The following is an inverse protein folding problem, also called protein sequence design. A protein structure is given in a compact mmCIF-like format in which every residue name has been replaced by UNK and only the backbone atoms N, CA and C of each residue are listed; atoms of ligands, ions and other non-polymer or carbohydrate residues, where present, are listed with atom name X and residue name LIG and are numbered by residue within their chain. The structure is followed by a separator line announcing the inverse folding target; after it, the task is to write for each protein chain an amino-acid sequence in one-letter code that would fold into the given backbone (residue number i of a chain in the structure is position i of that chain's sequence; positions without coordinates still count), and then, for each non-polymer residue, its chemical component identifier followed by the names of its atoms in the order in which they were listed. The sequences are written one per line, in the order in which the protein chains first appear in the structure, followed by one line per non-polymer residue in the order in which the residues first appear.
data_IF_864418231040
#
_entry.id   IF_864418231040
#
_cell.length_a   1.000
_cell.length_b   1.000
_cell.length_c   1.000
_cell.angle_alpha   90.00
_cell.angle_beta   90.00
_cell.angle_gamma   90.00
#
_symmetry.space_group_name_H-M   'P 1'
#
loop_
_entity.id
_entity.type
_entity.pdbx_description
1 polymer ?
#
# COMPACT_ATOMS: atom_id res chain seq x y z
N UNK A 1 57.16 30.79 41.00
CA UNK A 1 56.50 29.31 39.94
C UNK A 1 56.73 29.07 39.07
N UNK A 2 58.13 27.98 38.59
CA UNK A 2 58.66 28.24 37.57
C UNK A 2 57.74 27.68 36.27
N UNK A 3 57.93 27.34 35.06
CA UNK A 3 57.06 26.49 34.20
C UNK A 3 57.37 25.63 33.82
N UNK A 4 58.51 25.31 34.50
CA UNK A 4 59.19 23.42 34.03
C UNK A 4 58.51 22.78 34.97
N UNK A 5 58.25 22.76 36.39
CA UNK A 5 56.90 22.49 37.05
C UNK A 5 55.76 21.40 36.64
N UNK A 6 54.85 22.93 35.46
CA UNK A 6 53.91 22.31 35.26
C UNK A 6 53.74 21.37 34.23
N UNK A 7 55.03 21.61 33.05
CA UNK A 7 55.09 21.03 32.35
C UNK A 7 55.74 19.98 32.61
N UNK A 8 57.01 19.42 33.83
CA UNK A 8 56.93 18.06 33.95
C UNK A 8 55.61 17.79 34.47
N UNK A 9 54.89 18.00 35.42
CA UNK A 9 53.10 17.66 35.76
C UNK A 9 52.16 16.91 34.39
N UNK A 10 52.69 18.34 33.58
CA UNK A 10 51.82 17.59 32.13
C UNK A 10 52.15 16.77 31.59
N UNK A 11 53.84 16.51 31.99
CA UNK A 11 54.13 15.27 30.81
C UNK A 11 53.91 13.65 31.54
N UNK A 12 54.28 14.14 32.83
CA UNK A 12 53.62 13.33 33.77
C UNK A 12 52.38 12.62 33.81
N UNK A 13 51.24 13.73 34.00
CA UNK A 13 49.87 13.43 33.74
C UNK A 13 49.45 12.87 32.51
N UNK A 14 50.54 13.12 31.46
CA UNK A 14 50.37 12.65 30.01
C UNK A 14 50.75 11.38 30.00
N UNK A 15 51.42 10.78 30.45
CA UNK A 15 52.60 9.27 30.32
C UNK A 15 51.53 8.74 31.28
N UNK A 16 51.27 8.53 32.72
CA UNK A 16 50.37 8.35 33.42
C UNK A 16 48.94 7.71 32.61
N UNK A 17 48.58 8.84 31.91
CA UNK A 17 46.76 8.67 31.11
C UNK A 17 47.68 7.53 29.77
N UNK A 18 48.34 6.97 29.86
CA UNK A 18 48.15 5.49 28.72
C UNK A 18 47.32 4.63 29.55
N UNK A 19 45.70 4.80 29.67
CA UNK A 19 45.01 3.69 30.23
C UNK A 19 45.27 2.40 29.57
N UNK A 20 45.96 1.44 30.27
CA UNK A 20 45.78 0.21 29.71
C UNK A 20 44.28 -0.46 29.60
N UNK A 21 43.77 -0.35 28.58
CA UNK A 21 42.74 -0.60 28.36
C UNK A 21 42.73 -2.27 27.71
N UNK A 22 42.20 -3.09 28.88
CA UNK A 22 41.90 -4.46 28.79
C UNK A 22 41.82 -5.25 27.24
N UNK A 23 42.38 -5.63 26.83
CA UNK A 23 42.58 -6.10 24.97
C UNK A 23 41.11 -7.06 25.40
N UNK A 24 40.98 -7.60 26.15
CA UNK A 24 39.97 -8.75 26.20
C UNK A 24 38.62 -7.99 27.00
N UNK A 25 38.44 -6.71 27.32
CA UNK A 25 37.53 -6.29 27.68
C UNK A 25 36.72 -5.54 26.38
N UNK A 26 37.74 -5.10 25.59
CA UNK A 26 37.72 -4.43 24.46
C UNK A 26 37.14 -5.19 23.18
N UNK A 27 37.48 -6.80 23.24
CA UNK A 27 36.92 -7.58 22.56
C UNK A 27 35.65 -7.43 23.18
N UNK A 28 35.08 -8.09 24.13
CA UNK A 28 34.14 -8.33 24.70
C UNK A 28 32.94 -7.32 24.05
N UNK A 29 33.10 -6.47 24.62
CA UNK A 29 32.45 -5.20 24.31
C UNK A 29 32.51 -4.48 22.41
N UNK A 30 33.39 -4.62 21.74
CA UNK A 30 33.62 -5.03 19.99
C UNK A 30 32.24 -6.10 19.75
N UNK A 31 32.70 -7.49 20.38
CA UNK A 31 31.56 -8.41 19.93
C UNK A 31 30.12 -8.38 20.71
N UNK A 32 30.15 -7.39 22.38
CA UNK A 32 28.45 -7.17 22.14
C UNK A 32 27.81 -6.61 21.60
N UNK A 33 28.80 -5.21 20.55
CA UNK A 33 28.23 -4.27 19.89
C UNK A 33 27.77 -5.01 18.82
N UNK A 34 28.98 -5.65 18.27
CA UNK A 34 28.10 -6.65 16.69
C UNK A 34 27.09 -7.32 17.24
N UNK A 35 26.87 -8.30 18.23
CA UNK A 35 25.56 -9.34 18.61
C UNK A 35 24.88 -8.34 18.67
N UNK A 36 24.78 -7.17 19.15
CA UNK A 36 23.37 -6.31 19.74
C UNK A 36 23.11 -5.52 17.82
N UNK A 37 23.71 -5.05 17.18
CA UNK A 37 23.71 -4.60 15.38
C UNK A 37 23.06 -5.67 14.53
N UNK A 38 23.62 -6.80 14.90
CA UNK A 38 23.53 -8.26 13.75
C UNK A 38 21.98 -8.56 14.70
N UNK A 39 21.82 -8.84 15.74
CA UNK A 39 20.01 -9.08 16.17
C UNK A 39 19.15 -7.89 15.81
N UNK A 40 19.64 -6.96 15.82
CA UNK A 40 18.70 -5.65 15.44
C UNK A 40 18.28 -5.83 13.97
N UNK A 41 19.39 -6.04 12.88
CA UNK A 41 19.12 -6.35 11.71
C UNK A 41 18.72 -7.32 11.31
N UNK A 42 18.56 -8.70 11.93
CA UNK A 42 18.06 -9.45 11.39
C UNK A 42 16.64 -9.48 11.89
N UNK A 43 16.00 -8.88 13.05
CA UNK A 43 14.83 -9.06 13.60
C UNK A 43 14.12 -7.92 11.78
N UNK A 44 15.01 -6.90 12.17
CA UNK A 44 14.07 -6.02 10.64
C UNK A 44 13.79 -6.39 9.46
N UNK A 45 15.13 -7.53 8.73
CA UNK A 45 14.84 -7.90 7.50
C UNK A 45 13.92 -9.13 7.81
N UNK A 46 13.72 -9.88 8.64
CA UNK A 46 12.86 -10.72 8.89
C UNK A 46 11.44 -10.53 9.13
N UNK A 47 11.15 -9.47 9.35
CA UNK A 47 9.78 -8.53 9.25
C UNK A 47 9.57 -8.24 8.06
N UNK A 48 10.47 -7.44 7.09
CA UNK A 48 10.29 -6.97 6.06
C UNK A 48 9.83 -8.31 4.97
N UNK A 49 11.08 -9.43 5.07
CA UNK A 49 10.33 -10.54 4.37
C UNK A 49 8.97 -11.14 4.77
N UNK A 50 8.86 -11.24 6.05
CA UNK A 50 7.51 -11.94 6.55
C UNK A 50 6.73 -11.37 6.12
N UNK A 51 6.61 -9.71 5.93
CA UNK A 51 5.01 -9.05 5.64
C UNK A 51 5.61 -9.12 3.89
N UNK A 52 6.21 -9.08 3.43
CA UNK A 52 6.04 -9.30 1.72
C UNK A 52 5.42 -10.83 1.43
N UNK A 53 5.72 -11.88 2.23
CA UNK A 53 5.09 -13.06 2.24
C UNK A 53 3.55 -13.13 2.51
N UNK A 54 3.45 -12.37 3.64
CA UNK A 54 1.96 -12.45 3.98
C UNK A 54 1.47 -11.53 3.19
N UNK A 55 1.73 -10.37 3.08
CA UNK A 55 1.01 -9.17 1.60
C UNK A 55 0.54 -10.01 0.68
N UNK A 56 0.78 -11.03 0.12
CA UNK A 56 1.10 -11.37 -1.22
C UNK A 56 -0.83 -12.08 -1.28
N UNK A 57 -1.27 -13.36 -0.42
CA UNK A 57 -2.48 -13.09 -0.40
C UNK A 57 -3.47 -12.23 -0.40
N UNK A 58 -3.05 -11.69 0.73
CA UNK A 58 -4.11 -10.40 1.50
C UNK A 58 -4.21 -9.69 -0.25
N UNK A 59 -3.09 -9.38 -1.10
CA UNK A 59 -2.96 -8.76 -2.24
C UNK A 59 -4.14 -8.86 -3.08
N UNK A 60 -3.83 -10.37 -3.52
CA UNK A 60 -4.91 -11.37 -3.95
C UNK A 60 -6.29 -11.23 -3.95
N UNK A 61 -6.72 -11.54 -2.47
CA UNK A 61 -8.14 -11.57 -2.13
C UNK A 61 -8.74 -10.02 -2.30
N UNK A 62 -7.58 -8.88 -1.85
CA UNK A 62 -8.06 -7.29 -1.90
C UNK A 62 -8.29 -6.89 -3.67
N UNK A 63 -7.09 -7.67 -4.63
CA UNK A 63 -7.52 -7.41 -5.69
C UNK A 63 -8.82 -8.24 -5.84
N UNK A 64 -9.41 -9.06 -5.82
CA UNK A 64 -10.68 -9.74 -6.20
C UNK A 64 -11.64 -9.20 -5.45
N UNK A 65 -11.80 -8.84 -4.29
CA UNK A 65 -13.34 -8.06 -3.38
C UNK A 65 -13.35 -7.06 -4.00
N UNK A 66 -12.28 -6.50 -4.34
CA UNK A 66 -12.63 -5.03 -4.97
C UNK A 66 -12.86 -4.71 -6.59
N UNK A 67 -12.69 -5.75 -7.42
CA UNK A 67 -12.73 -5.59 -8.99
C UNK A 67 -11.33 -5.03 -9.48
N UNK A 68 -10.46 -4.95 -9.09
CA UNK A 68 -9.59 -3.95 -9.12
C UNK A 68 -8.81 -4.18 -10.50
N UNK A 69 -8.24 -3.23 -10.77
CA UNK A 69 -7.16 -3.85 -12.65
C UNK A 69 -6.31 -4.38 -12.45
N UNK A 70 -6.17 -5.02 -13.38
CA UNK A 70 -5.08 -6.50 -13.66
C UNK A 70 -3.15 -5.68 -13.43
N UNK A 71 -3.12 -4.30 -13.50
CA UNK A 71 -2.04 -3.73 -12.74
C UNK A 71 -1.58 -3.25 -10.95
N UNK A 72 -2.79 -3.94 -10.40
CA UNK A 72 -2.79 -4.04 -9.37
C UNK A 72 -1.87 -5.22 -8.77
N UNK A 73 -1.98 -6.14 -9.49
CA UNK A 73 -0.83 -7.70 -9.39
C UNK A 73 0.31 -7.36 -9.45
N UNK A 74 1.22 -6.16 -10.16
CA UNK A 74 2.08 -5.94 -10.94
C UNK A 74 2.69 -5.89 -9.54
N UNK A 75 1.98 -5.59 -8.54
CA UNK A 75 3.08 -5.48 -7.17
C UNK A 75 3.38 -7.28 -6.21
N UNK A 76 2.80 -7.53 -7.11
CA UNK A 76 3.55 -9.29 -6.65
C UNK A 76 4.29 -9.75 -6.76
N UNK A 77 5.36 -9.72 -8.17
CA UNK A 77 6.13 -9.60 -8.38
C UNK A 77 7.56 -8.89 -7.59
N UNK A 78 6.81 -7.49 -7.37
CA UNK A 78 7.52 -6.62 -6.53
C UNK A 78 7.86 -7.42 -4.94
N UNK A 79 7.01 -8.01 -4.59
CA UNK A 79 7.27 -8.20 -3.43
C UNK A 79 8.34 -9.81 -3.38
N UNK A 80 8.10 -10.64 -4.04
CA UNK A 80 8.63 -11.60 -3.99
C UNK A 80 10.35 -11.30 -4.91
N UNK A 81 10.49 -9.92 -5.10
CA UNK A 81 11.74 -9.18 -5.73
C UNK A 81 12.30 -9.23 -4.31
N UNK A 82 11.92 -8.07 -3.44
CA UNK A 82 11.86 -7.91 -2.46
C UNK A 82 12.71 -8.74 -1.53
N UNK A 83 11.55 -9.66 -1.22
CA UNK A 83 11.97 -10.87 -0.51
C UNK A 83 13.26 -12.07 -0.96
N UNK A 84 12.88 -12.31 -2.03
CA UNK A 84 14.33 -12.57 -2.91
C UNK A 84 15.53 -11.49 -3.09
N UNK A 85 15.50 -10.51 -3.43
CA UNK A 85 16.96 -9.69 -3.09
C UNK A 85 17.61 -9.73 -1.45
N UNK A 86 16.81 -9.39 -0.78
CA UNK A 86 17.27 -9.79 0.82
C UNK A 86 17.33 -10.77 1.23
N UNK A 87 16.66 -11.92 0.63
CA UNK A 87 17.21 -13.52 0.83
C UNK A 87 18.84 -13.57 -0.03
N UNK A 88 18.84 -13.50 -0.77
CA UNK A 88 19.95 -13.46 -1.84
C UNK A 88 21.27 -12.94 -1.16
N UNK A 89 21.18 -11.31 -1.32
CA UNK A 89 21.68 -10.73 -0.55
C UNK A 89 22.47 -11.19 1.39
N UNK A 90 21.29 -11.69 1.98
CA UNK A 90 22.31 -12.11 3.15
C UNK A 90 22.71 -13.49 2.80
N UNK A 91 22.36 -14.45 2.08
CA UNK A 91 23.01 -15.97 1.66
C UNK A 91 24.25 -15.73 1.46
N UNK A 92 24.23 -14.06 0.83
CA UNK A 92 25.60 -14.02 0.08
C UNK A 92 26.98 -13.32 0.73
N UNK A 93 26.10 -12.51 2.35
CA UNK A 93 27.35 -12.12 2.36
C UNK A 93 27.06 -12.46 4.28
N UNK A 94 26.75 -14.12 4.30
CA UNK A 94 26.90 -14.58 5.57
C UNK A 94 28.30 -15.03 5.68
N UNK A 95 28.90 -14.67 6.64
CA UNK A 95 30.03 -15.16 7.00
C UNK A 95 29.95 -16.38 7.43
N UNK A 96 31.08 -17.42 6.91
CA UNK A 96 31.29 -18.85 6.89
C UNK A 96 31.19 -18.91 8.09
N UNK A 97 30.82 -20.12 8.42
CA UNK A 97 30.59 -20.46 10.01
C UNK A 97 31.43 -21.38 10.31
N UNK A 98 32.79 -20.82 10.66
CA UNK A 98 34.05 -22.19 11.26
C UNK A 98 35.15 -21.06 12.02
N UNK A 99 36.02 -21.52 13.16
CA UNK A 99 35.40 -22.76 13.66
C UNK A 99 35.62 -22.34 15.24
N UNK A 100 35.92 -23.69 16.20
CA UNK A 100 35.84 -23.36 17.75
C UNK A 100 36.44 -22.86 18.22
N UNK A 101 37.78 -21.87 17.53
CA UNK A 101 38.71 -21.59 18.29
C UNK A 101 38.00 -20.12 18.58
N UNK A 102 38.97 -18.98 19.84
CA UNK A 102 38.37 -17.81 19.73
C UNK A 102 38.94 -16.69 18.61
N UNK A 103 38.32 -15.82 18.06
CA UNK A 103 39.13 -15.23 17.11
C UNK A 103 39.76 -14.32 17.46
N UNK A 104 40.83 -13.65 17.11
CA UNK A 104 41.76 -12.14 17.51
C UNK A 104 40.67 -11.31 17.43
N UNK A 105 41.23 -10.57 18.22
CA UNK A 105 40.08 -9.17 18.34
C UNK A 105 40.64 -8.18 16.83
N UNK A 106 41.85 -8.45 15.91
CA UNK A 106 41.56 -8.10 15.12
C UNK A 106 40.57 -8.39 13.73
N UNK A 107 40.24 -10.03 13.87
CA UNK A 107 39.25 -10.46 13.06
C UNK A 107 37.79 -10.06 13.62
N UNK A 108 37.54 -9.53 14.60
CA UNK A 108 36.35 -9.06 15.31
C UNK A 108 36.28 -7.78 14.52
N UNK A 109 37.01 -7.18 14.22
CA UNK A 109 36.79 -5.41 14.22
C UNK A 109 36.90 -5.38 12.20
N UNK A 110 37.44 -6.06 11.31
CA UNK A 110 36.78 -6.47 11.02
C UNK A 110 36.53 -7.23 9.98
N UNK A 111 35.32 -8.26 10.65
CA UNK A 111 34.75 -8.46 10.36
C UNK A 111 33.00 -7.36 10.79
N UNK A 112 33.41 -6.93 11.77
CA UNK A 112 31.99 -5.66 12.21
C UNK A 112 32.35 -4.40 11.15
N UNK A 113 33.19 -3.82 10.65
CA UNK A 113 33.61 -2.64 9.49
C UNK A 113 32.83 -3.37 8.65
N UNK A 114 33.48 -4.82 8.08
CA UNK A 114 32.98 -5.35 6.35
C UNK A 114 30.96 -5.17 6.68
N UNK A 115 30.99 -5.71 7.69
CA UNK A 115 29.34 -5.50 8.10
C UNK A 115 28.78 -3.66 7.85
N UNK A 116 29.42 -3.06 7.78
CA UNK A 116 29.09 -1.53 8.26
C UNK A 116 29.21 -0.99 7.18
N UNK A 117 30.21 -1.69 6.47
CA UNK A 117 30.52 -1.20 5.07
C UNK A 117 29.26 -1.51 3.89
N UNK A 118 28.72 -2.48 4.14
CA UNK A 118 27.40 -3.22 3.99
C UNK A 118 26.25 -2.82 3.58
N UNK A 119 25.98 -2.38 4.76
CA UNK A 119 25.09 -1.65 5.15
C UNK A 119 25.07 -0.23 4.82
N UNK A 120 26.21 0.29 4.73
CA UNK A 120 26.00 1.71 3.77
C UNK A 120 25.99 1.51 2.56
N UNK A 121 26.59 0.35 1.77
CA UNK A 121 26.31 0.41 0.79
C UNK A 121 24.49 0.05 0.21
N UNK A 122 23.79 -0.74 1.32
CA UNK A 122 22.73 -1.26 1.00
C UNK A 122 21.43 -0.01 1.09
N UNK A 123 21.80 0.69 1.57
CA UNK A 123 21.20 1.88 2.48
C UNK A 123 21.20 3.15 1.68
N UNK A 124 22.82 3.29 0.84
CA UNK A 124 22.93 4.07 -0.03
C UNK A 124 22.75 3.85 -1.84
N UNK A 125 22.32 2.51 -1.88
CA UNK A 125 21.58 2.08 -2.79
C UNK A 125 20.21 1.89 -3.01
N UNK A 126 19.34 2.22 -1.81
CA UNK A 126 18.39 2.08 -1.47
C UNK A 126 16.94 2.23 -2.79
N UNK A 127 17.47 3.07 -3.40
CA UNK A 127 16.56 4.28 -4.95
C UNK A 127 16.50 2.92 -5.57
N UNK A 128 17.45 2.10 -5.31
CA UNK A 128 17.57 0.74 -6.94
C UNK A 128 17.43 -0.75 -6.42
N UNK A 129 17.07 -0.78 -5.46
CA UNK A 129 16.75 -2.49 -5.13
C UNK A 129 15.38 -2.40 -4.22
N UNK A 130 15.04 -1.14 -3.34
CA UNK A 130 13.85 -0.86 -2.53
C UNK A 130 13.00 0.15 -3.37
N UNK A 131 12.91 0.91 -3.58
CA UNK A 131 11.83 2.43 -3.53
C UNK A 131 11.53 2.19 -5.54
N UNK A 132 12.57 1.93 -6.34
CA UNK A 132 12.29 1.82 -7.97
C UNK A 132 11.49 0.58 -8.15
N UNK A 133 11.43 -0.17 -7.79
CA UNK A 133 10.66 -1.77 -8.40
C UNK A 133 8.96 -1.47 -7.78
N UNK A 134 8.87 -1.28 -6.89
CA UNK A 134 7.26 -0.64 -5.98
C UNK A 134 6.43 0.74 -6.93
N UNK A 135 7.89 1.50 -6.70
CA UNK A 135 7.48 2.37 -7.85
C UNK A 135 6.73 2.84 -9.37
N UNK A 136 7.10 1.61 -10.24
CA UNK A 136 6.76 1.19 -11.25
C UNK A 136 5.76 0.73 -11.13
N UNK A 137 5.45 0.09 -10.26
CA UNK A 137 3.82 -0.75 -10.44
C UNK A 137 2.70 0.25 -9.48
N UNK A 138 3.13 0.59 -9.21
CA UNK A 138 2.55 1.68 -7.90
C UNK A 138 2.33 3.14 -9.28
N UNK A 139 2.79 3.72 -9.99
CA UNK A 139 2.93 4.48 -10.97
C UNK A 139 1.67 3.70 -12.31
N UNK A 140 2.13 2.64 -12.38
CA UNK A 140 1.23 1.65 -13.40
C UNK A 140 -0.36 1.85 -13.45
N UNK A 141 -0.30 1.36 -12.09
CA UNK A 141 -1.81 1.28 -11.50
C UNK A 141 -2.51 2.90 -11.22
N UNK A 142 -1.84 3.79 -10.87
CA UNK A 142 -2.15 4.85 -10.73
C UNK A 142 -2.47 5.43 -11.84
N UNK A 143 -1.96 5.33 -13.02
CA UNK A 143 -2.09 5.50 -14.60
C UNK A 143 -3.50 5.15 -15.13
N UNK A 144 -3.39 4.03 -14.88
CA UNK A 144 -4.30 3.24 -15.47
C UNK A 144 -6.00 3.39 -14.11
N UNK A 145 -5.66 3.57 -12.72
CA UNK A 145 -6.95 4.35 -11.77
C UNK A 145 -7.36 5.32 -12.74
N UNK A 146 -6.54 6.66 -13.06
CA UNK A 146 -6.99 7.92 -13.50
C UNK A 146 -7.46 7.70 -15.00
N UNK A 147 -6.84 7.28 -16.00
CA UNK A 147 -7.40 6.82 -17.07
C UNK A 147 -9.14 6.07 -16.89
N UNK A 148 -9.11 5.06 -15.95
CA UNK A 148 -10.89 4.85 -15.95
C UNK A 148 -11.53 5.66 -15.55
N UNK A 149 -10.87 6.96 -15.04
CA UNK A 149 -11.71 7.80 -14.50
C UNK A 149 -11.97 9.45 -15.01
N UNK A 150 -11.67 9.28 -16.45
CA UNK A 150 -11.76 9.85 -17.47
C UNK A 150 -13.39 10.04 -17.56
N UNK A 151 -13.72 9.91 -17.24
CA UNK A 151 -15.71 10.04 -17.65
C UNK A 151 -15.94 11.38 -17.04
N UNK A 152 -15.40 11.56 -15.79
CA UNK A 152 -15.27 13.13 -15.49
C UNK A 152 -14.70 14.36 -16.16
N UNK A 153 -13.69 14.00 -17.03
CA UNK A 153 -12.86 14.73 -17.72
C UNK A 153 -11.14 14.23 -17.83
N UNK A 154 -10.56 14.96 -18.88
CA UNK A 154 -9.57 14.38 -18.86
C UNK A 154 -8.58 15.64 -18.05
N UNK A 155 -9.42 16.71 -17.82
CA UNK A 155 -8.59 17.82 -16.57
C UNK A 155 -8.46 17.06 -15.34
N UNK A 156 -9.56 16.82 -15.16
CA UNK A 156 -9.78 16.21 -13.88
C UNK A 156 -8.76 14.95 -13.61
N UNK A 157 -8.70 13.81 -15.05
CA UNK A 157 -7.89 12.77 -14.94
C UNK A 157 -6.49 12.97 -14.13
N UNK A 158 -6.02 13.92 -15.02
CA UNK A 158 -5.05 14.78 -14.92
C UNK A 158 -4.35 14.44 -13.47
N UNK A 159 -5.03 15.82 -13.02
CA UNK A 159 -4.87 16.40 -11.60
C UNK A 159 -5.06 15.22 -10.39
N UNK A 160 -5.82 14.66 -10.94
CA UNK A 160 -6.25 13.11 -10.16
C UNK A 160 -5.12 12.44 -9.61
N UNK A 161 -4.32 12.22 -11.24
CA UNK A 161 -2.99 11.53 -11.46
C UNK A 161 -1.88 11.83 -10.47
N UNK A 162 -1.73 13.83 -11.20
CA UNK A 162 -1.04 14.00 -10.47
C UNK A 162 -0.49 14.60 -9.09
N UNK A 163 -2.08 14.67 -8.23
CA UNK A 163 -1.78 14.05 -6.90
C UNK A 163 -1.88 12.96 -6.30
N UNK A 164 -1.93 11.95 -6.79
CA UNK A 164 -1.73 10.42 -6.52
C UNK A 164 0.35 10.78 -6.51
N UNK A 165 0.46 10.62 -7.65
CA UNK A 165 1.77 10.82 -7.64
C UNK A 165 2.77 11.18 -7.07
N UNK A 166 2.55 12.81 -6.66
CA UNK A 166 2.75 13.96 -5.88
C UNK A 166 2.90 13.44 -4.47
N UNK A 167 1.85 12.84 -3.99
CA UNK A 167 1.60 11.89 -2.84
C UNK A 167 2.75 10.66 -2.32
N UNK A 168 3.08 10.12 -3.57
CA UNK A 168 3.85 8.83 -3.78
C UNK A 168 5.72 9.20 -3.67
N UNK A 169 5.56 10.32 -4.18
CA UNK A 169 6.94 10.89 -4.39
C UNK A 169 7.02 11.79 -2.91
N UNK A 170 6.58 12.59 -2.47
CA UNK A 170 6.75 12.88 -1.25
C UNK A 170 7.02 12.00 0.11
N UNK A 171 5.98 10.60 0.13
CA UNK A 171 6.23 9.36 1.04
C UNK A 171 7.44 8.87 0.86
N UNK A 172 7.86 8.41 -0.85
CA UNK A 172 9.45 8.05 -0.96
C UNK A 172 10.83 8.75 -0.74
N UNK A 173 10.51 10.23 -0.75
CA UNK A 173 10.98 10.81 -0.45
C UNK A 173 11.65 10.97 0.72
N UNK A 174 10.52 10.94 1.62
CA UNK A 174 10.71 11.42 2.79
C UNK A 174 11.41 9.75 3.90
N UNK A 175 11.48 8.66 2.79
CA UNK A 175 11.72 7.80 3.14
C UNK A 175 13.39 7.10 3.27
N UNK A 176 13.53 7.84 1.89
CA UNK A 176 15.38 8.20 1.12
C UNK A 176 15.77 8.98 1.69
N UNK A 177 15.51 10.01 1.96
CA UNK A 177 15.63 11.02 3.14
C UNK A 177 15.98 10.71 4.75
N UNK A 178 15.15 9.84 5.16
CA UNK A 178 15.44 9.20 6.75
C UNK A 178 16.11 8.02 6.11
N UNK A 179 16.51 7.26 5.34
CA UNK A 179 17.54 6.26 5.04
C UNK A 179 19.22 7.00 5.05
N UNK A 180 19.22 7.98 4.16
CA UNK A 180 20.66 8.87 4.16
C UNK A 180 20.71 9.36 5.57
N UNK A 181 19.74 10.15 6.29
CA UNK A 181 20.32 10.84 8.00
C UNK A 181 21.09 9.40 8.52
N UNK A 182 20.31 8.35 8.57
CA UNK A 182 21.01 7.17 9.18
C UNK A 182 22.29 6.87 8.86
N UNK A 183 22.63 7.17 7.23
CA UNK A 183 23.82 6.68 7.10
C UNK A 183 24.83 7.53 7.66
N UNK A 184 24.67 9.19 7.59
CA UNK A 184 25.40 10.09 7.69
C UNK A 184 25.67 10.12 9.33
N UNK A 185 24.71 9.84 10.12
CA UNK A 185 25.00 10.15 11.50
C UNK A 185 25.18 8.85 12.42
N UNK A 186 25.00 7.68 11.46
CA UNK A 186 25.30 6.84 12.69
C UNK A 186 26.41 5.80 11.99
N UNK A 187 26.36 5.18 10.93
CA UNK A 187 27.37 4.40 10.32
C UNK A 187 28.65 5.27 9.59
N UNK A 188 28.39 6.31 8.95
CA UNK A 188 29.48 6.65 8.77
C UNK A 188 30.48 6.92 10.26
N UNK A 189 30.28 7.25 11.09
CA UNK A 189 30.76 7.44 12.48
C UNK A 189 31.56 6.50 12.96
N UNK A 190 30.57 5.05 12.70
CA UNK A 190 31.09 4.01 13.34
C UNK A 190 31.97 3.38 12.84
N UNK A 191 32.40 3.28 10.80
CA UNK A 191 32.60 3.39 10.15
C UNK A 191 34.15 4.14 10.19
N UNK A 192 34.70 4.96 10.54
CA UNK A 192 35.58 6.03 11.39
C UNK A 192 36.62 5.01 12.27
N UNK A 193 35.14 5.08 13.24
CA UNK A 193 35.30 4.46 14.49
C UNK A 193 36.52 2.98 14.54
N UNK A 194 36.13 2.19 13.80
CA UNK A 194 36.20 0.74 13.46
C UNK A 194 37.39 1.19 12.23
N UNK A 195 37.31 2.08 11.56
CA UNK A 195 39.03 1.65 10.99
C UNK A 195 40.14 2.55 12.01
N UNK A 196 39.51 3.35 12.97
CA UNK A 196 41.03 3.71 13.32
C UNK A 196 41.65 2.75 14.67
N UNK A 197 40.27 1.98 15.20
CA UNK A 197 40.39 0.57 15.62
C UNK A 197 41.49 -0.30 15.34
N UNK A 198 40.92 -0.86 13.93
CA UNK A 198 41.72 -1.29 12.79
C UNK A 198 43.51 -0.92 12.83
N UNK A 199 43.78 0.08 12.14
CA UNK A 199 45.06 1.33 12.13
C UNK A 199 45.73 1.00 13.34
N UNK A 200 44.90 1.34 14.65
CA UNK A 200 46.12 0.81 15.48
C UNK A 200 46.52 -0.47 15.83
N UNK A 201 45.53 -1.64 15.76
CA UNK A 201 46.08 -2.82 15.62
C UNK A 201 47.66 -3.10 14.83
N UNK A 202 47.00 -2.67 13.36
CA UNK A 202 48.07 -3.17 12.77
C UNK A 202 49.58 -2.61 13.28
N UNK A 203 49.43 -1.16 13.69
CA UNK A 203 50.65 -0.74 14.00
C UNK A 203 51.11 -1.12 15.36
N UNK A 204 50.35 -2.01 16.18
CA UNK A 204 50.73 -2.92 17.04
C UNK A 204 51.60 -4.19 16.72
N UNK A 205 51.25 -4.51 15.86
CA UNK A 205 51.54 -5.95 15.47
C UNK A 205 53.00 -5.69 14.52
N UNK A 206 53.30 -4.47 14.07
CA UNK A 206 54.41 -4.24 13.48
C UNK A 206 55.78 -3.60 15.00
N UNK A 207 55.24 -3.09 16.24
CA UNK A 207 55.47 -3.01 16.82
C UNK A 207 56.01 -3.87 17.89
N UNK A 208 55.39 -4.45 17.53
CA UNK A 208 55.61 -6.49 18.43
C UNK A 208 57.00 -6.73 18.65
N UNK A 209 58.15 -5.52 18.71
CA UNK A 209 59.12 -6.39 19.46
C UNK A 209 59.40 -5.42 20.87
N UNK A 210 58.84 -4.45 21.22
CA UNK A 210 59.13 -3.52 22.38
C UNK A 210 58.35 -3.46 23.83
N UNK A 211 57.10 -3.54 23.75
CA UNK A 211 56.42 -2.96 25.38
C UNK A 211 54.70 -3.68 24.93
N UNK A 212 54.23 -4.62 25.60
CA UNK A 212 53.08 -4.88 24.88
C UNK A 212 52.12 -3.58 26.08
N UNK A 213 51.49 -2.27 25.52
CA UNK A 213 51.27 -1.22 26.15
C UNK A 213 50.20 -1.19 24.85
N UNK A 214 49.11 -1.28 24.65
CA UNK A 214 48.11 -0.61 23.64
C UNK A 214 47.97 0.42 23.73
N UNK A 215 48.68 1.43 23.05
CA UNK A 215 48.12 3.42 23.03
C UNK A 215 47.03 3.40 22.27
N UNK A 216 45.84 2.77 23.11
CA UNK A 216 44.49 3.08 22.40
C UNK A 216 44.36 4.63 22.18
N UNK A 217 44.45 5.45 20.96
CA UNK A 217 44.01 7.16 20.97
C UNK A 217 42.58 6.98 21.41
N UNK A 218 43.27 7.33 22.61
CA UNK A 218 41.29 8.51 23.04
C UNK A 218 40.18 7.53 22.36
N UNK A 219 39.90 6.21 22.08
CA UNK A 219 39.20 6.37 21.34
C UNK A 219 37.47 6.58 22.30
N UNK A 220 36.31 7.49 22.09
CA UNK A 220 35.15 7.88 22.85
C UNK A 220 34.50 6.14 22.98
N UNK A 221 34.83 5.49 23.63
CA UNK A 221 33.85 4.46 24.23
C UNK A 221 33.23 5.17 25.39
N UNK A 222 32.96 6.62 25.90
CA UNK A 222 32.10 7.31 26.87
C UNK A 222 30.94 6.39 26.98
N UNK A 223 30.19 5.74 27.83
CA UNK A 223 28.92 5.97 28.13
C UNK A 223 27.82 6.06 27.71
N UNK A 224 27.25 4.99 27.73
CA UNK A 224 25.74 4.56 26.83
C UNK A 224 25.89 5.45 25.36
N UNK A 225 26.57 4.13 24.28
CA UNK A 225 25.82 4.79 22.90
C UNK A 225 24.24 4.67 23.11
N UNK A 226 23.92 5.87 22.43
CA UNK A 226 22.43 5.31 22.88
C UNK A 226 21.63 4.70 21.82
N UNK A 227 20.91 3.35 22.34
CA UNK A 227 20.51 2.35 21.32
C UNK A 227 20.33 2.72 19.88
N UNK A 228 21.35 2.47 18.90
CA UNK A 228 21.09 2.77 17.93
C UNK A 228 19.61 3.15 17.36
N UNK A 229 19.04 4.37 17.07
CA UNK A 229 18.06 4.73 16.22
C UNK A 229 18.25 4.49 14.95
N UNK A 230 18.45 2.91 14.48
CA UNK A 230 18.70 2.51 12.95
C UNK A 230 17.56 2.73 12.76
N UNK A 231 16.49 3.47 12.25
CA UNK A 231 14.88 3.43 12.33
C UNK A 231 14.71 2.47 13.02
N UNK A 232 13.76 2.84 14.39
CA UNK A 232 13.48 2.31 15.26
C UNK A 232 11.51 1.62 14.63
N UNK A 233 10.96 0.06 14.88
CA UNK A 233 10.14 -0.18 14.40
C UNK A 233 9.20 0.89 14.69
N UNK A 234 9.25 2.35 14.81
CA UNK A 234 8.33 3.21 14.56
C UNK A 234 8.58 4.36 13.31
N UNK A 235 9.83 3.54 12.57
CA UNK A 235 9.57 4.25 11.31
C UNK A 235 9.16 3.34 10.08
N UNK A 236 9.27 2.15 10.54
CA UNK A 236 8.59 1.10 9.53
C UNK A 236 6.72 0.92 9.88
N UNK A 237 6.40 1.32 10.70
CA UNK A 237 5.30 1.41 11.86
C UNK A 237 4.27 2.87 11.04
N UNK A 238 5.52 3.47 10.77
CA UNK A 238 4.93 5.33 10.40
C UNK A 238 4.39 5.40 9.01
N UNK A 239 5.82 4.53 8.16
CA UNK A 239 5.31 4.06 6.65
C UNK A 239 4.18 3.25 6.53
N UNK A 240 4.27 1.99 7.19
CA UNK A 240 3.15 1.21 7.23
C UNK A 240 1.97 1.93 7.02
N UNK A 241 1.91 2.92 8.42
CA UNK A 241 0.53 3.65 8.72
C UNK A 241 0.34 4.59 7.61
N UNK A 242 1.33 5.11 6.97
CA UNK A 242 0.98 5.98 6.03
C UNK A 242 0.38 5.72 4.73
N UNK A 243 1.39 4.20 4.44
CA UNK A 243 1.08 3.38 3.40
C UNK A 243 -0.45 2.84 3.11
N UNK A 244 -1.16 2.46 4.47
CA UNK A 244 -2.19 1.89 4.96
C UNK A 244 -3.38 3.18 4.86
N UNK A 245 -2.78 4.33 5.24
CA UNK A 245 -3.48 5.67 4.78
C UNK A 245 -3.61 6.14 3.52
N UNK A 246 -2.87 5.95 2.44
CA UNK A 246 -2.83 5.92 1.31
C UNK A 246 -3.97 5.35 1.06
N UNK A 247 -3.43 3.89 1.20
CA UNK A 247 -4.57 2.92 0.54
C UNK A 247 -5.82 2.46 0.99
N UNK A 248 -6.05 3.21 1.78
CA UNK A 248 -7.54 3.85 2.60
C UNK A 248 -8.02 5.14 2.08
N UNK A 249 -7.24 5.90 1.23
CA UNK A 249 -7.50 6.99 0.84
C UNK A 249 -8.11 6.95 -0.60
N UNK A 250 -7.34 5.69 -1.05
CA UNK A 250 -7.25 5.52 -2.67
C UNK A 250 -8.17 4.49 -2.82
N UNK A 251 -8.59 3.44 -1.85
CA UNK A 251 -9.96 3.17 -1.74
C UNK A 251 -11.53 3.70 -1.45
N UNK A 252 -11.49 4.61 -0.83
CA UNK A 252 -12.56 5.69 -0.50
C UNK A 252 -12.61 6.24 -1.71
N UNK A 253 -11.56 6.35 -2.46
CA UNK A 253 -11.41 7.28 -3.78
C UNK A 253 -11.86 6.73 -4.72
N UNK A 254 -11.73 5.38 -4.82
CA UNK A 254 -12.49 4.41 -5.71
C UNK A 254 -13.34 4.07 -5.18
N UNK A 255 -14.05 3.85 -3.96
CA UNK A 255 -15.64 3.36 -3.49
C UNK A 255 -15.98 4.74 -3.96
N UNK A 256 -15.92 5.64 -4.09
CA UNK A 256 -16.56 6.93 -4.14
C UNK A 256 -16.59 6.84 -5.68
N UNK A 257 -16.03 6.64 -6.56
CA UNK A 257 -16.07 6.72 -7.71
C UNK A 257 -16.43 5.37 -8.22
N UNK A 258 -16.37 4.47 -7.92
CA UNK A 258 -17.32 3.52 -8.19
C UNK A 258 -18.74 3.42 -7.99
N UNK A 259 -19.05 4.08 -6.96
CA UNK A 259 -20.68 4.31 -5.97
C UNK A 259 -21.04 5.70 -6.34
N UNK A 260 -20.04 6.97 -7.25
CA UNK A 260 -19.88 7.88 -7.74
C UNK A 260 -20.48 7.98 -9.02
N UNK A 261 -20.37 6.74 -9.66
CA UNK A 261 -21.56 6.31 -10.93
C UNK A 261 -22.81 6.91 -10.34
N UNK A 262 -23.21 7.46 -9.11
CA UNK A 262 -24.83 8.00 -9.27
C UNK A 262 -24.37 9.45 -9.34
N UNK A 263 -24.34 9.62 -10.96
CA UNK A 263 -24.39 10.39 -11.94
C UNK A 263 -25.57 11.72 -11.59
N UNK A 264 -24.52 13.34 -11.13
CA UNK A 264 -25.53 14.02 -11.03
C UNK A 264 -26.56 13.68 -9.92
N UNK A 265 -26.34 14.65 -8.58
CA UNK A 265 -27.15 15.15 -7.50
C UNK A 265 -28.50 15.85 -8.01
N UNK A 266 -29.34 14.95 -8.97
CA UNK A 266 -30.71 14.96 -8.85
C UNK A 266 -31.08 13.87 -8.36
N UNK A 267 -31.53 13.80 -6.94
CA UNK A 267 -32.02 12.58 -6.41
C UNK A 267 -33.44 12.32 -7.33
N UNK A 268 -33.38 11.25 -8.37
CA UNK A 268 -34.58 10.71 -9.18
C UNK A 268 -35.57 10.08 -8.21
N UNK A 269 -36.72 10.87 -8.06
CA UNK A 269 -37.88 9.71 -7.31
C UNK A 269 -37.82 8.76 -7.81
N UNK A 270 -37.64 7.93 -6.55
CA UNK A 270 -37.20 6.05 -6.70
C UNK A 270 -38.67 5.49 -6.43
N UNK A 271 -39.90 5.84 -7.55
CA UNK A 271 -41.69 5.43 -7.44
C UNK A 271 -41.36 4.64 -9.05
N UNK A 272 -42.60 4.17 -8.39
CA UNK A 272 -42.71 2.87 -9.97
C UNK A 272 -43.92 3.12 -10.03
N UNK A 273 -44.34 3.03 -11.30
CA UNK A 273 -46.34 2.74 -11.59
C UNK A 273 -46.90 1.08 -11.93
N UNK A 274 -45.51 0.19 -11.83
CA UNK A 274 -45.63 -1.23 -11.60
C UNK A 274 -45.82 -1.82 -9.82
N UNK A 275 -47.20 -2.82 -9.72
CA UNK A 275 -46.31 -3.73 -8.28
C UNK A 275 -45.35 -4.48 -8.51
N UNK A 276 -45.63 -4.62 -9.16
CA UNK A 276 -44.02 -5.73 -9.73
C UNK A 276 -44.12 -6.23 -11.11
N UNK A 277 -42.56 -6.32 -11.89
CA UNK A 277 -42.33 -6.65 -12.54
C UNK A 277 -41.61 -7.96 -13.02
N UNK A 278 -41.78 -8.58 -14.15
CA UNK A 278 -40.85 -9.91 -14.26
C UNK A 278 -40.81 -9.79 -15.90
N UNK A 279 -39.94 -10.91 -16.16
CA UNK A 279 -39.55 -10.97 -18.07
C UNK A 279 -39.94 -11.79 -18.56
N UNK A 280 -40.46 -11.60 -19.18
CA UNK A 280 -39.85 -13.03 -20.47
C UNK A 280 -39.15 -12.95 -21.56
N UNK A 281 -37.91 -13.33 -22.04
CA UNK A 281 -36.49 -13.17 -22.68
C UNK A 281 -36.63 -11.36 -22.08
N UNK A 282 -36.82 -10.44 -23.51
CA UNK A 282 -36.47 -8.76 -23.21
C UNK A 282 -37.60 -8.72 -23.29
N UNK A 283 -38.65 -8.97 -23.12
CA UNK A 283 -40.21 -8.06 -22.48
C UNK A 283 -40.99 -8.03 -21.39
N UNK A 284 -40.58 -6.88 -21.22
CA UNK A 284 -40.95 -6.52 -19.32
C UNK A 284 -42.88 -7.04 -19.54
N UNK A 285 -43.19 -7.93 -18.38
CA UNK A 285 -43.90 -8.27 -17.92
C UNK A 285 -44.61 -7.01 -17.11
N UNK A 286 -45.68 -6.02 -16.56
CA UNK A 286 -46.19 -5.64 -15.46
C UNK A 286 -46.82 -5.84 -14.60
N UNK A 287 -47.29 -5.46 -13.27
CA UNK A 287 -48.09 -5.66 -12.57
C UNK A 287 -49.15 -4.40 -12.16
N UNK A 288 -49.79 -4.14 -12.57
CA UNK A 288 -50.42 -3.05 -12.36
C UNK A 288 -52.17 -3.37 -11.64
N UNK A 289 -52.68 -2.80 -10.35
CA UNK A 289 -54.13 -2.84 -10.03
C UNK A 289 -54.39 -4.28 -9.61
N UNK A 290 -53.24 -5.25 -9.48
CA UNK A 290 -53.11 -6.43 -8.92
C UNK A 290 -53.39 -7.58 -10.51
N UNK A 291 -53.43 -7.21 -11.96
CA UNK A 291 -53.56 -7.55 -12.64
C UNK A 291 -52.06 -7.51 -13.79
N UNK A 292 -51.82 -8.89 -14.49
CA UNK A 292 -50.12 -8.62 -15.07
C UNK A 292 -51.06 -8.33 -16.40
N UNK A 293 -49.87 -7.74 -17.46
CA UNK A 293 -49.90 -7.68 -18.32
C UNK A 293 -48.58 -7.50 -19.06
N UNK A 294 -48.35 -7.39 -20.64
CA UNK A 294 -47.21 -6.62 -21.19
C UNK A 294 -46.97 -5.67 -21.79
N UNK A 295 -46.12 -5.28 -21.17
CA UNK A 295 -45.67 -3.71 -21.30
C UNK A 295 -45.71 -3.32 -22.96
N UNK A 296 -46.32 -2.35 -23.53
CA UNK A 296 -46.52 -2.16 -24.83
C UNK A 296 -45.64 -0.95 -25.38
N UNK A 297 -46.00 -0.01 -24.17
CA UNK A 297 -45.41 1.59 -24.02
C UNK A 297 -45.95 2.14 -22.91
N UNK A 298 -45.17 3.22 -22.42
CA UNK A 298 -45.13 4.37 -21.19
C UNK A 298 -45.03 5.48 -21.78
N UNK A 299 -46.13 6.04 -21.37
CA UNK A 299 -46.10 8.01 -22.18
C UNK A 299 -45.49 7.96 -23.39
N UNK A 300 -46.20 6.77 -24.50
CA UNK A 300 -45.98 6.97 -25.75
C UNK A 300 -44.65 6.32 -26.08
N UNK A 301 -43.60 6.18 -25.53
CA UNK A 301 -42.39 5.51 -25.47
C UNK A 301 -42.43 4.16 -25.72
N UNK A 302 -42.23 3.15 -26.99
CA UNK A 302 -42.46 1.75 -26.93
C UNK A 302 -41.38 1.08 -25.85
N UNK A 303 -41.90 0.22 -24.99
CA UNK A 303 -41.17 -0.97 -23.87
C UNK A 303 -39.87 -1.09 -24.42
N UNK A 304 -40.17 -1.47 -25.80
CA UNK A 304 -38.82 -2.06 -26.64
C UNK A 304 -37.85 -1.12 -26.37
N UNK A 305 -37.55 -0.08 -26.90
CA UNK A 305 -37.30 1.33 -26.86
C UNK A 305 -36.12 1.26 -25.87
N UNK A 306 -37.25 1.59 -24.63
CA UNK A 306 -36.91 2.20 -23.44
C UNK A 306 -35.87 0.90 -23.00
N UNK A 307 -36.49 -0.73 -23.42
CA UNK A 307 -35.30 -1.72 -22.75
C UNK A 307 -34.19 -1.87 -23.71
N UNK A 308 -33.75 -1.64 -25.08
CA UNK A 308 -32.90 -1.20 -25.32
C UNK A 308 -31.67 -0.20 -25.50
N UNK A 309 -32.43 1.04 -24.76
CA UNK A 309 -31.70 2.03 -24.05
C UNK A 309 -30.58 1.42 -22.88
N UNK A 310 -31.84 0.53 -22.09
CA UNK A 310 -31.73 0.22 -20.80
C UNK A 310 -30.35 -0.67 -21.01
N UNK A 311 -30.19 -1.65 -21.73
CA UNK A 311 -29.14 -2.59 -22.51
C UNK A 311 -27.76 -1.86 -23.10
N UNK A 312 -28.04 -0.58 -23.81
CA UNK A 312 -26.90 -0.03 -23.73
C UNK A 312 -26.28 0.72 -23.14
N UNK A 313 -27.37 1.05 -21.91
CA UNK A 313 -26.54 2.33 -20.67
C UNK A 313 -25.82 1.31 -19.61
N UNK A 314 -26.70 -0.04 -19.83
CA UNK A 314 -26.00 -0.44 -18.20
C UNK A 314 -25.61 -2.18 -18.22
N UNK A 315 -25.58 -2.31 -19.25
CA UNK A 315 -24.72 -3.97 -19.79
C UNK A 315 -26.01 -4.82 -18.98
N UNK A 316 -25.52 -5.75 -18.25
CA UNK A 316 -26.14 -6.68 -17.34
C UNK A 316 -26.89 -6.53 -16.24
N UNK A 317 -26.51 -5.04 -15.68
CA UNK A 317 -27.59 -4.65 -15.26
C UNK A 317 -28.81 -4.08 -15.66
N UNK A 318 -29.30 -4.18 -16.85
CA UNK A 318 -30.29 -3.17 -17.63
C UNK A 318 -31.58 -3.67 -17.01
N UNK A 319 -31.56 -5.35 -16.63
CA UNK A 319 -33.74 -5.48 -15.86
C UNK A 319 -33.54 -4.54 -14.52
N UNK A 320 -32.44 -4.89 -13.88
CA UNK A 320 -32.51 -4.37 -12.38
C UNK A 320 -32.60 -2.32 -12.40
N UNK A 321 -32.00 -1.97 -13.52
CA UNK A 321 -32.21 -0.53 -13.64
C UNK A 321 -33.69 -0.19 -14.12
N UNK A 322 -34.44 -1.16 -15.14
CA UNK A 322 -35.66 -1.04 -15.85
C UNK A 322 -36.63 -0.88 -14.43
N UNK A 323 -36.32 -2.20 -13.54
CA UNK A 323 -37.06 -2.33 -12.43
C UNK A 323 -37.51 -1.58 -11.15
N UNK A 324 -36.03 -1.08 -10.38
CA UNK A 324 -35.88 -0.34 -9.72
C UNK A 324 -35.63 1.49 -10.23
N UNK A 325 -35.18 1.74 -11.02
CA UNK A 325 -34.68 3.35 -11.35
C UNK A 325 -35.67 3.63 -12.74
N UNK A 326 -36.82 3.48 -12.96
CA UNK A 326 -37.86 3.48 -14.08
C UNK A 326 -37.70 5.18 -14.12
N UNK A 327 -37.91 6.11 -13.32
CA UNK A 327 -38.05 7.29 -13.44
C UNK A 327 -36.45 7.97 -13.53
N UNK A 328 -35.07 7.86 -13.45
CA UNK A 328 -34.18 7.77 -13.79
C UNK A 328 -33.57 7.26 -15.42
N UNK A 329 -33.89 6.23 -15.86
CA UNK A 329 -33.89 5.60 -16.95
C UNK A 329 -34.87 6.57 -17.97
N UNK A 330 -35.93 6.90 -17.78
CA UNK A 330 -37.32 7.86 -18.38
C UNK A 330 -36.40 9.29 -19.22
N UNK A 331 -35.92 9.56 -17.69
CA UNK A 331 -35.46 11.15 -17.31
C UNK A 331 -34.15 11.13 -18.74
N UNK A 332 -33.03 10.23 -18.30
CA UNK A 332 -31.97 9.88 -19.21
C UNK A 332 -32.25 9.68 -20.54
N UNK A 333 -33.30 9.18 -21.31
CA UNK A 333 -34.13 9.35 -22.55
C UNK A 333 -34.61 10.42 -23.02
N UNK A 334 -34.34 11.19 -22.33
CA UNK A 334 -35.12 12.65 -22.29
C UNK A 334 -36.38 12.90 -22.28
N UNK A 335 -37.11 11.95 -21.48
CA UNK A 335 -38.36 11.91 -21.50
C UNK A 335 -38.84 11.51 -19.91
N UNK A 336 -38.40 12.61 -18.80
CA UNK A 336 -38.53 12.54 -17.55
C UNK A 336 -40.52 12.24 -17.16
N UNK A 337 -40.24 11.28 -16.38
CA UNK A 337 -42.56 10.82 -16.03
C UNK A 337 -42.21 11.93 -14.64
N UNK A 338 -43.93 12.29 -15.04
CA UNK A 338 -44.68 12.65 -13.87
C UNK A 338 -44.85 12.03 -13.00
N UNK A 339 -46.11 12.44 -11.91
CA UNK A 339 -46.12 11.45 -10.33
C UNK A 339 -47.46 10.35 -11.26
N UNK A 340 -47.75 10.63 -12.53
CA UNK A 340 -48.80 9.64 -13.15
C UNK A 340 -48.30 9.44 -14.63
N UNK A 341 -48.34 8.15 -15.14
CA UNK A 341 -48.22 7.59 -16.79
C UNK A 341 -49.51 7.29 -17.28
N UNK A 342 -49.47 7.58 -18.58
CA UNK A 342 -50.22 6.84 -19.44
C UNK A 342 -49.47 5.11 -19.77
N UNK A 343 -50.35 4.17 -19.62
CA UNK A 343 -49.34 3.13 -20.25
C UNK A 343 -50.39 2.42 -21.04
N UNK A 344 -49.47 1.61 -22.13
CA UNK A 344 -50.38 0.68 -23.24
C UNK A 344 -49.81 -0.71 -22.89
N UNK A 345 -51.22 -1.25 -22.80
CA UNK A 345 -50.40 -2.76 -21.71
C UNK A 345 -51.02 -3.91 -22.87
N UNK A 346 -51.06 -4.75 -22.90
CA UNK A 346 -51.54 -5.87 -23.83
C UNK A 346 -51.89 -7.30 -22.50
N UNK A 347 -53.37 -8.16 -22.38
CA UNK A 347 -53.68 -8.70 -21.79
C UNK A 347 -52.34 -10.36 -21.99
N UNK A 348 -52.63 -10.60 -21.13
CA UNK A 348 -51.60 -12.25 -21.32
C UNK A 348 -52.58 -13.25 -22.13
N UNK A 349 -53.69 -12.61 -21.54
CA UNK A 349 -54.80 -13.84 -22.06
C UNK A 349 -55.58 -13.75 -23.15
N UNK A 350 -55.55 -12.86 -23.83
CA UNK A 350 -56.16 -12.13 -24.80
C UNK A 350 -55.18 -11.28 -25.45
N UNK A 351 -55.58 -11.38 -27.01
CA UNK A 351 -54.75 -10.02 -27.56
C UNK A 351 -54.82 -8.64 -27.82
N UNK A 352 -56.28 -8.29 -26.67
CA UNK A 352 -56.64 -7.31 -26.36
C UNK A 352 -55.41 -6.17 -26.08
N UNK A 353 -55.09 -5.09 -26.62
CA UNK A 353 -54.51 -3.34 -26.08
C UNK A 353 -55.36 -2.77 -25.20
N UNK A 354 -55.31 -2.70 -24.23
CA UNK A 354 -55.76 -1.70 -23.17
C UNK A 354 -54.74 -0.26 -22.92
N UNK A 355 -55.24 0.73 -23.07
CA UNK A 355 -54.57 2.17 -22.83
C UNK A 355 -55.32 2.49 -20.84
N UNK A 356 -53.87 2.65 -19.92
CA UNK A 356 -54.29 3.10 -18.79
C UNK A 356 -54.03 3.90 -18.35
N UNK A 357 -54.88 4.99 -18.38
CA UNK A 357 -54.08 6.39 -18.19
C UNK A 357 -54.29 6.87 -16.46
N UNK A 358 -53.47 7.93 -16.41
CA UNK A 358 -53.34 8.00 -15.03
C UNK A 358 -52.45 7.47 -13.83
N UNK A 359 -51.84 6.50 -14.38
CA UNK A 359 -51.42 5.32 -13.33
C UNK A 359 -50.56 5.95 -12.38
N UNK A 360 -50.86 6.14 -11.95
CA UNK A 360 -49.97 6.60 -10.55
C UNK A 360 -48.67 5.93 -10.07
N UNK A 361 -47.78 7.08 -10.39
CA UNK A 361 -46.34 6.34 -9.75
C UNK A 361 -46.36 6.53 -8.59
N UNK A 362 -45.83 5.51 -7.32
CA UNK A 362 -45.76 5.27 -5.91
C UNK A 362 -44.26 5.12 -5.62
N UNK A 363 -44.18 5.18 -4.34
CA UNK A 363 -42.22 4.33 -3.60
C UNK A 363 -42.89 3.01 -2.82
N UNK A 364 -44.38 2.96 -2.66
CA UNK A 364 -44.69 1.46 -2.64
C UNK A 364 -44.04 0.82 -3.47
N UNK A 365 -44.67 0.34 -4.55
CA UNK A 365 -45.02 0.05 -5.55
C UNK A 365 -43.30 -0.38 -5.98
N UNK A 366 -42.46 0.59 -6.00
CA UNK A 366 -40.91 0.52 -6.50
C UNK A 366 -40.46 -0.22 -5.33
N UNK A 367 -40.85 -0.08 -3.47
CA UNK A 367 -40.26 -0.71 -2.80
C UNK A 367 -40.82 -2.45 -3.09
N UNK A 368 -41.98 -2.23 -3.07
CA UNK A 368 -42.22 -4.24 -3.41
C UNK A 368 -41.36 -4.31 -4.73
N UNK A 369 -41.04 -3.85 -6.02
CA UNK A 369 -40.45 -4.75 -6.68
C UNK A 369 -39.03 -4.72 -6.23
N UNK A 370 -38.16 -3.96 -5.39
CA UNK A 370 -36.62 -3.81 -4.92
C UNK A 370 -36.77 -5.26 -4.07
N UNK A 371 -38.09 -5.69 -3.20
CA UNK A 371 -38.08 -6.99 -2.16
C UNK A 371 -37.92 -7.72 -2.76
N UNK A 372 -38.96 -7.94 -3.90
CA UNK A 372 -39.01 -9.21 -4.57
C UNK A 372 -37.90 -9.58 -5.40
N UNK A 373 -36.58 -8.55 -5.82
CA UNK A 373 -35.62 -8.58 -7.15
C UNK A 373 -34.40 -9.23 -5.85
N UNK A 374 -34.41 -8.65 -4.89
CA UNK A 374 -33.66 -8.98 -3.20
C UNK A 374 -33.99 -10.94 -2.76
N UNK A 375 -35.03 -11.27 -2.98
CA UNK A 375 -35.71 -12.42 -2.54
C UNK A 375 -34.86 -13.22 -3.82
N UNK A 376 -34.92 -12.47 -4.97
CA UNK A 376 -34.72 -13.95 -6.50
C UNK A 376 -33.01 -13.92 -6.04
N UNK A 377 -32.69 -12.48 -6.07
CA UNK A 377 -30.51 -12.38 -5.72
C UNK A 377 -30.47 -13.50 -4.91
N UNK A 378 -31.12 -13.66 -3.58
CA UNK A 378 -30.95 -14.77 -2.12
C UNK A 378 -31.06 -16.15 -2.56
N UNK A 379 -32.51 -16.25 -3.14
CA UNK A 379 -32.92 -17.70 -3.40
C UNK A 379 -31.57 -18.29 -4.44
N UNK A 380 -31.01 -17.72 -5.17
CA UNK A 380 -30.12 -18.02 -6.34
C UNK A 380 -28.79 -17.76 -6.12
N UNK A 381 -28.28 -17.62 -4.73
CA UNK A 381 -27.08 -17.87 -4.22
C UNK A 381 -27.23 -18.99 -3.60
N UNK A 382 -28.45 -19.51 -2.67
CA UNK A 382 -28.43 -20.69 -2.16
C UNK A 382 -28.62 -21.95 -2.97
N UNK A 383 -28.90 -22.16 -4.27
CA UNK A 383 -28.80 -23.36 -5.02
C UNK A 383 -27.39 -22.97 -5.59
#
# INVERSE_FOLDING_TARGET
MAPDEFQQAWQAHSAQTRVIIDADLLREEVQRDQRQFNTMISYRDFGEVGVAVIMIPVWFVMGFMLDLPWTWYLSVPVFLWIAGFMLLYRKRHQPESEPTTEPLLQQCVERSLAEVEQQIWLLRNILWWYLLPPTLSITAFFAQVSWQSRGGGWLYALIFFVLLEGFLLAVYGSVYLMNKRVVRTQLIPRQEELQKLRASLEQETTDEGINGQIALPNLPFPGKIPPAPCASPVQLIVGLVLFIALMLLVFFIIYQAKNGDSGNGQDYPKRSPFAAVRWEESQPEVKVDGQWFKLISLNGIPAKEIVDFSKETYGEKWQKRFEEDLVELMTRMGHPPEKSVTLEVQSLTSSEKQTLKEVRMTYANRGAIRAAAQARERDAAEE
#
